data_IF_137019891296
#
_entry.id   IF_137019891296
#
_cell.length_a   1.000
_cell.length_b   1.000
_cell.length_c   1.000
_cell.angle_alpha   90.00
_cell.angle_beta   90.00
_cell.angle_gamma   90.00
#
_symmetry.space_group_name_H-M   'P 1'
#
loop_
_entity.id
_entity.type
_entity.pdbx_description
1 polymer ?
#
# COMPACT_ATOMS: atom_id res chain seq x y z
N UNK A 1 12.13 -1.50 7.10
CA UNK A 1 11.56 -0.52 8.43
C UNK A 1 12.09 -0.74 9.64
N UNK A 2 12.29 0.51 10.27
CA UNK A 2 12.28 0.17 11.98
C UNK A 2 11.76 -0.51 12.44
N UNK A 3 12.26 -0.92 13.72
CA UNK A 3 11.23 -1.20 14.99
C UNK A 3 10.33 -0.42 15.81
N UNK A 4 9.42 -0.63 15.60
CA UNK A 4 8.28 0.53 16.25
C UNK A 4 8.15 0.19 17.87
N UNK A 5 8.09 0.70 18.84
CA UNK A 5 7.74 0.59 19.65
C UNK A 5 6.48 0.95 20.38
N UNK A 6 5.64 0.18 21.32
CA UNK A 6 4.24 0.70 22.03
C UNK A 6 4.29 0.53 23.12
N UNK A 7 3.49 0.49 24.06
CA UNK A 7 3.94 0.53 25.78
C UNK A 7 4.24 -0.61 26.27
N UNK A 8 3.65 -1.52 25.80
CA UNK A 8 3.74 -3.42 26.47
C UNK A 8 4.77 -4.05 25.17
N UNK A 9 5.53 -3.23 24.16
CA UNK A 9 6.02 -4.38 22.71
C UNK A 9 6.51 -3.55 21.85
N UNK A 10 7.50 -4.27 21.88
CA UNK A 10 8.53 -3.95 20.14
C UNK A 10 7.84 -4.88 18.88
N UNK A 11 7.43 -4.18 18.13
CA UNK A 11 7.22 -4.98 16.53
C UNK A 11 7.83 -4.33 15.35
N UNK A 12 7.70 -5.40 14.88
CA UNK A 12 8.13 -5.24 12.87
C UNK A 12 7.14 -6.23 12.52
N UNK A 13 6.27 -5.12 11.49
CA UNK A 13 5.08 -6.11 10.53
C UNK A 13 4.89 -5.70 9.31
N UNK A 14 5.56 -6.82 8.51
CA UNK A 14 5.76 -6.61 6.86
C UNK A 14 4.58 -7.34 6.64
N UNK A 15 3.63 -7.12 5.23
CA UNK A 15 3.11 -7.27 4.49
C UNK A 15 3.24 -7.41 3.25
N UNK A 16 2.68 -8.40 2.27
CA UNK A 16 2.40 -8.56 0.74
C UNK A 16 1.05 -9.05 0.41
N UNK A 17 0.67 -7.63 0.12
CA UNK A 17 -0.84 -7.38 -0.16
C UNK A 17 -1.14 -7.20 -1.91
N UNK A 18 -1.57 -8.23 -2.64
CA UNK A 18 -2.10 -8.71 -3.71
C UNK A 18 -3.44 -8.64 -4.27
N UNK A 19 -3.82 -7.97 -5.28
CA UNK A 19 -5.62 -7.93 -5.33
C UNK A 19 -5.40 -8.26 -7.11
N UNK A 20 -6.49 -8.25 -7.38
CA UNK A 20 -6.78 -8.04 -9.03
C UNK A 20 -8.15 -6.73 -9.14
N UNK A 21 -8.06 -6.80 -10.54
CA UNK A 21 -9.37 -6.10 -11.41
C UNK A 21 -10.66 -6.87 -10.93
N UNK A 22 -12.20 -6.75 -10.82
CA UNK A 22 -12.93 -7.79 -11.22
C UNK A 22 -13.00 -7.74 -12.27
N UNK A 23 -13.43 -9.55 -12.64
CA UNK A 23 -12.96 -10.38 -13.53
C UNK A 23 -12.21 -10.37 -14.98
N UNK A 24 -11.46 -10.03 -13.62
CA UNK A 24 -9.55 -10.20 -13.92
C UNK A 24 -9.19 -9.34 -15.46
N UNK A 25 -10.12 -8.02 -15.55
CA UNK A 25 -10.19 -7.22 -16.51
C UNK A 25 -8.34 -6.96 -16.80
N UNK A 26 -7.70 -6.65 -17.81
CA UNK A 26 -6.85 -5.84 -17.70
C UNK A 26 -6.77 -3.94 -18.48
N UNK A 27 -7.33 -3.36 -17.51
CA UNK A 27 -8.02 -2.06 -17.10
C UNK A 27 -6.79 -1.35 -16.27
N UNK A 28 -5.72 -1.91 -15.64
CA UNK A 28 -4.56 -1.09 -14.36
C UNK A 28 -3.69 -0.74 -15.60
N UNK A 29 -3.91 0.08 -16.73
CA UNK A 29 -3.02 0.59 -17.51
C UNK A 29 -3.32 2.41 -17.53
N UNK A 30 -2.18 2.63 -18.37
CA UNK A 30 -2.31 4.12 -18.81
C UNK A 30 -2.83 5.36 -17.77
N UNK A 31 -3.16 6.07 -18.01
CA UNK A 31 -3.91 6.57 -17.16
C UNK A 31 -4.43 6.10 -15.32
N UNK A 32 -4.87 5.03 -16.16
CA UNK A 32 -5.92 4.45 -14.49
C UNK A 32 -5.06 4.25 -13.73
N UNK A 33 -4.01 3.39 -14.16
CA UNK A 33 -2.73 3.25 -13.67
C UNK A 33 -1.62 4.12 -12.80
N UNK A 34 -1.68 5.27 -13.84
CA UNK A 34 -0.98 6.48 -13.26
C UNK A 34 -2.03 7.04 -12.14
N UNK A 35 -3.40 7.05 -11.82
CA UNK A 35 -4.14 7.59 -11.33
C UNK A 35 -3.64 6.95 -9.55
N UNK A 36 -4.32 5.08 -9.84
CA UNK A 36 -4.35 4.75 -8.57
C UNK A 36 -2.84 4.30 -8.02
N UNK A 37 -1.57 4.49 -9.01
CA UNK A 37 0.07 4.44 -8.15
C UNK A 37 -0.16 5.94 -7.18
N UNK A 38 -0.66 7.09 -7.69
CA UNK A 38 -0.86 8.33 -7.00
C UNK A 38 -1.49 8.01 -5.65
N UNK A 39 -2.95 7.72 -5.97
CA UNK A 39 -3.71 7.29 -4.70
C UNK A 39 -3.49 6.12 -3.48
N UNK A 40 -2.28 5.17 -3.97
CA UNK A 40 -2.31 4.16 -3.02
C UNK A 40 -0.86 4.83 -2.63
N UNK A 41 0.16 5.69 -3.03
CA UNK A 41 0.73 6.48 -2.60
C UNK A 41 0.72 8.06 -1.39
N UNK A 42 -0.68 8.12 -1.83
CA UNK A 42 -0.71 9.07 -1.23
C UNK A 42 -2.47 8.15 0.61
N UNK A 43 -1.76 6.83 0.57
CA UNK A 43 -2.65 6.25 1.41
C UNK A 43 -2.42 6.62 2.89
N UNK A 44 -1.32 7.13 3.08
CA UNK A 44 -0.61 7.93 4.60
C UNK A 44 -1.17 8.97 4.84
N UNK A 45 -1.81 9.70 3.93
CA UNK A 45 -2.91 10.59 4.19
C UNK A 45 -4.26 9.98 5.30
N UNK A 46 -4.67 9.19 5.03
CA UNK A 46 -5.63 8.47 5.80
C UNK A 46 -5.69 7.23 6.96
N UNK A 47 -4.42 7.12 6.85
CA UNK A 47 -4.03 5.69 7.50
C UNK A 47 -1.98 6.16 7.65
N UNK A 48 -2.04 7.07 8.63
CA UNK A 48 -0.79 7.63 9.08
C UNK A 48 -0.05 6.30 10.00
N UNK A 49 -0.79 5.38 10.66
CA UNK A 49 0.16 4.16 10.85
C UNK A 49 0.66 3.37 9.82
N UNK A 50 0.04 3.34 8.28
CA UNK A 50 0.59 2.15 7.71
C UNK A 50 1.47 2.87 6.78
N UNK A 51 3.07 2.73 6.72
CA UNK A 51 3.98 2.36 5.99
C UNK A 51 3.90 1.70 4.75
N UNK A 52 4.19 2.34 3.13
CA UNK A 52 4.02 1.32 1.89
C UNK A 52 5.85 1.45 1.76
N UNK A 53 5.98 0.76 2.04
CA UNK A 53 7.52 -0.10 1.38
C UNK A 53 7.92 -0.05 0.06
N UNK A 54 6.42 -0.34 -0.75
CA UNK A 54 6.68 -1.11 -2.50
C UNK A 54 5.01 -1.12 -3.01
N UNK A 55 5.05 0.11 -4.25
CA UNK A 55 3.66 -0.75 -4.71
C UNK A 55 4.25 -1.13 -6.32
N UNK A 56 3.73 -1.85 -6.51
CA UNK A 56 3.58 -1.79 -7.86
C UNK A 56 1.97 -2.00 -8.47
N UNK A 57 1.76 -1.53 -9.52
CA UNK A 57 0.45 -1.77 -10.29
C UNK A 57 1.02 -1.83 -11.76
#
# INVERSE_FOLDING_TARGET
MELRLSAHGAYHHQFHLVWIPKARKRILKGNLKAFLAGRLGAIHEYHPEVDVEQVSI
#
